data_IF_347380700150
#
_entry.id   IF_347380700150
#
_cell.length_a   1.000
_cell.length_b   1.000
_cell.length_c   1.000
_cell.angle_alpha   90.00
_cell.angle_beta   90.00
_cell.angle_gamma   90.00
#
_symmetry.space_group_name_H-M   'P 1'
#
loop_
_entity.id
_entity.type
_entity.pdbx_description
1 polymer ?
#
# COMPACT_ATOMS: atom_id res chain seq x y z
N UNK A 1 -2.68 -51.83 -13.56
CA UNK A 1 -2.95 -51.41 -12.36
C UNK A 1 -1.19 -50.48 -12.23
N UNK A 2 -1.37 -49.81 -11.67
CA UNK A 2 -1.75 -48.74 -11.09
C UNK A 2 -1.04 -47.03 -11.54
N UNK A 3 -1.82 -46.33 -11.94
CA UNK A 3 -1.65 -44.86 -11.35
C UNK A 3 -2.87 -43.83 -10.78
N UNK A 4 -2.26 -43.15 -10.06
CA UNK A 4 -3.06 -41.95 -9.48
C UNK A 4 -2.53 -42.04 -7.89
N UNK A 5 -1.98 -40.68 -7.44
CA UNK A 5 -2.58 -39.42 -6.49
C UNK A 5 -1.66 -38.51 -5.95
N UNK A 6 -1.10 -37.53 -6.30
CA UNK A 6 -0.35 -36.86 -5.66
C UNK A 6 -0.54 -35.28 -6.61
N UNK A 7 -1.94 -34.33 -6.63
CA UNK A 7 -1.70 -33.24 -6.38
C UNK A 7 -3.00 -32.32 -5.82
N UNK A 8 -3.07 -32.87 -5.17
CA UNK A 8 -4.40 -32.29 -4.11
C UNK A 8 -4.27 -31.84 -2.59
N UNK A 9 -3.00 -31.04 -2.43
CA UNK A 9 -2.24 -30.44 -1.10
C UNK A 9 -2.25 -28.91 -1.53
N UNK A 10 -2.01 -28.71 -2.54
CA UNK A 10 -1.43 -26.94 -2.96
C UNK A 10 -2.56 -26.20 -2.70
N UNK A 11 -3.86 -26.85 -2.99
CA UNK A 11 -4.77 -25.79 -2.91
C UNK A 11 -5.58 -25.12 -1.63
N UNK A 12 -5.41 -25.80 -0.97
CA UNK A 12 -6.55 -25.35 0.40
C UNK A 12 -5.58 -24.87 1.65
N UNK A 13 -3.96 -24.24 1.13
CA UNK A 13 -3.36 -23.28 2.11
C UNK A 13 -3.20 -22.13 1.54
N UNK A 14 -3.44 -21.83 0.16
CA UNK A 14 -4.31 -20.35 -0.28
C UNK A 14 -5.74 -20.14 -0.01
N UNK A 15 -6.55 -21.22 -0.15
CA UNK A 15 -7.78 -20.43 0.22
C UNK A 15 -7.83 -19.64 1.53
N UNK A 16 -7.27 -20.35 2.88
CA UNK A 16 -7.74 -19.85 4.17
C UNK A 16 -7.08 -18.29 4.50
N UNK A 17 -5.59 -18.18 3.51
CA UNK A 17 -4.76 -17.28 3.90
C UNK A 17 -5.73 -15.62 3.29
N UNK A 18 -6.66 -16.16 1.70
CA UNK A 18 -7.29 -15.46 1.27
C UNK A 18 -8.47 -15.26 2.16
N UNK A 19 -9.49 -15.89 2.70
CA UNK A 19 -10.60 -15.53 3.54
C UNK A 19 -10.57 -14.78 4.91
N UNK A 20 -8.55 -14.91 5.40
CA UNK A 20 -8.20 -14.30 6.82
C UNK A 20 -8.29 -12.52 6.00
N UNK A 21 -7.63 -12.10 4.78
CA UNK A 21 -7.60 -10.96 4.47
C UNK A 21 -9.29 -10.35 3.89
N UNK A 22 -9.65 -10.93 3.47
CA UNK A 22 -11.12 -11.05 3.05
C UNK A 22 -11.91 -10.23 4.46
N UNK A 23 -11.60 -10.83 5.59
CA UNK A 23 -12.77 -10.43 6.68
C UNK A 23 -12.00 -9.42 7.45
N UNK A 24 -10.36 -9.31 7.32
CA UNK A 24 -9.86 -7.74 7.52
C UNK A 24 -9.92 -6.67 6.98
N UNK A 25 -10.53 -6.69 5.62
CA UNK A 25 -10.94 -5.41 4.76
C UNK A 25 -12.45 -5.28 5.03
N UNK A 26 -13.44 -6.01 5.17
CA UNK A 26 -14.35 -5.98 4.96
C UNK A 26 -15.10 -4.82 6.34
N UNK A 27 -14.44 -4.51 7.42
CA UNK A 27 -14.77 -4.11 8.02
C UNK A 27 -13.97 -2.83 8.58
N UNK A 28 -13.23 -2.41 7.67
CA UNK A 28 -12.31 -1.05 7.54
C UNK A 28 -13.56 -0.16 6.30
N UNK A 29 -13.96 -0.41 5.97
CA UNK A 29 -14.39 0.25 4.44
C UNK A 29 -15.60 1.03 5.18
N UNK A 30 -16.51 0.67 6.11
CA UNK A 30 -17.67 0.96 6.74
C UNK A 30 -17.38 2.59 7.39
N UNK A 31 -16.47 3.00 7.86
CA UNK A 31 -15.84 4.34 8.91
C UNK A 31 -15.46 5.26 7.61
N UNK A 32 -14.26 5.01 6.66
CA UNK A 32 -13.61 5.67 5.80
C UNK A 32 -14.48 6.45 4.72
N UNK A 33 -16.01 5.57 4.19
CA UNK A 33 -17.14 6.25 3.85
C UNK A 33 -17.57 7.63 4.60
N UNK A 34 -17.54 7.68 5.82
CA UNK A 34 -18.54 8.57 6.08
C UNK A 34 -17.36 10.22 6.53
N UNK A 35 -16.10 10.15 6.42
CA UNK A 35 -15.59 11.42 6.40
C UNK A 35 -15.43 12.22 5.05
N UNK A 36 -15.37 11.25 3.86
CA UNK A 36 -15.40 11.92 2.73
C UNK A 36 -16.64 13.07 2.52
N UNK A 37 -17.64 12.56 3.38
CA UNK A 37 -19.10 13.33 2.37
C UNK A 37 -19.20 14.99 3.60
N UNK A 38 -18.05 14.93 4.89
CA UNK A 38 -18.55 15.79 5.75
C UNK A 38 -17.47 17.40 5.02
N UNK A 39 -16.39 17.13 3.94
CA UNK A 39 -15.56 18.27 3.60
C UNK A 39 -15.60 18.69 2.41
N UNK A 40 -16.92 18.61 1.74
CA UNK A 40 -17.01 18.85 0.60
C UNK A 40 -18.40 19.52 0.25
N UNK A 41 -19.09 19.87 1.81
CA UNK A 41 -20.13 21.16 1.44
C UNK A 41 -20.07 22.55 1.95
N UNK A 42 -18.66 23.02 2.62
CA UNK A 42 -18.22 23.75 2.79
C UNK A 42 -18.15 25.01 2.10
N UNK A 43 -19.73 26.08 1.66
CA UNK A 43 -19.48 27.40 0.88
C UNK A 43 -18.45 28.53 1.02
N UNK A 44 -18.05 28.76 -0.35
CA UNK A 44 -16.80 29.70 -0.88
C UNK A 44 -17.07 31.39 0.23
N UNK A 45 -16.06 31.17 1.45
CA UNK A 45 -16.01 32.68 1.92
C UNK A 45 -14.19 33.16 1.56
N UNK A 46 -14.58 34.15 1.07
CA UNK A 46 -13.43 34.71 -0.06
C UNK A 46 -12.49 35.55 1.52
N UNK A 47 -11.02 34.91 1.61
CA UNK A 47 -10.19 35.98 2.68
C UNK A 47 -8.96 36.36 1.78
N UNK A 48 -8.71 37.36 2.44
CA UNK A 48 -7.44 38.08 1.82
C UNK A 48 -6.10 37.15 2.17
N UNK A 49 -5.14 38.11 0.92
CA UNK A 49 -3.80 37.66 0.90
C UNK A 49 -3.22 38.40 1.50
N UNK A 50 -2.27 38.03 2.91
CA UNK A 50 -0.99 38.23 3.52
C UNK A 50 0.04 37.61 3.65
N UNK A 51 1.35 37.60 3.27
CA UNK A 51 2.49 37.23 3.63
C UNK A 51 2.58 35.83 3.90
N UNK A 52 2.96 34.97 2.34
CA UNK A 52 3.90 33.90 2.91
C UNK A 52 5.18 34.44 1.98
N UNK A 53 6.19 35.04 2.89
CA UNK A 53 7.18 35.42 2.19
C UNK A 53 8.64 34.70 3.09
N UNK A 54 8.33 34.00 4.23
CA UNK A 54 9.17 33.45 5.41
C UNK A 54 9.38 31.65 5.53
N UNK A 55 8.25 31.08 4.60
CA UNK A 55 8.50 29.54 4.65
C UNK A 55 9.44 29.10 3.07
N UNK A 56 9.81 30.52 1.82
CA UNK A 56 10.21 29.85 1.17
C UNK A 56 11.67 29.46 0.75
N UNK A 57 12.55 29.99 1.82
CA UNK A 57 14.06 30.01 1.79
C UNK A 57 14.33 28.58 1.62
N UNK A 58 13.65 28.09 3.34
CA UNK A 58 14.44 26.63 3.89
C UNK A 58 14.04 25.33 2.94
N UNK A 59 13.37 25.22 1.70
CA UNK A 59 12.95 24.11 1.34
C UNK A 59 14.19 24.14 -0.34
N UNK A 60 14.31 24.95 -0.47
CA UNK A 60 15.70 25.75 -1.61
C UNK A 60 17.06 24.76 -1.04
N UNK A 61 17.07 25.08 -0.26
CA UNK A 61 18.99 24.48 0.80
C UNK A 61 18.52 22.92 1.26
N UNK A 62 17.47 22.17 1.26
CA UNK A 62 17.79 20.10 1.39
C UNK A 62 17.69 19.54 -0.12
N UNK A 63 17.65 20.91 -1.75
CA UNK A 63 17.53 19.92 -2.37
C UNK A 63 19.10 20.19 -3.45
N UNK A 64 19.70 21.01 -3.13
CA UNK A 64 21.15 21.20 -3.70
C UNK A 64 21.93 20.19 -2.71
N UNK A 65 21.79 20.27 -1.65
CA UNK A 65 22.91 18.90 -1.14
C UNK A 65 22.45 17.58 -1.02
N UNK A 66 21.71 17.09 -2.14
CA UNK A 66 20.91 15.71 -2.29
C UNK A 66 21.34 15.29 -3.64
N UNK A 67 21.58 16.61 -4.57
CA UNK A 67 22.33 16.53 -5.67
C UNK A 67 23.66 16.52 -5.95
N UNK A 68 24.17 17.19 -5.03
CA UNK A 68 25.87 16.90 -5.02
C UNK A 68 26.65 16.22 -4.60
N UNK A 69 25.45 15.03 -3.29
CA UNK A 69 26.16 14.09 -2.76
C UNK A 69 26.35 13.04 -3.92
N UNK A 70 25.30 12.89 -4.77
CA UNK A 70 25.41 11.56 -5.59
C UNK A 70 26.81 11.63 -6.64
N UNK A 71 27.44 12.91 -7.40
CA UNK A 71 28.63 12.79 -7.79
C UNK A 71 29.91 12.25 -7.40
N UNK A 72 30.23 12.15 -6.13
CA UNK A 72 31.37 11.95 -5.34
C UNK A 72 31.64 10.75 -4.96
N UNK A 73 31.06 9.78 -5.23
CA UNK A 73 30.78 8.14 -4.70
C UNK A 73 31.62 7.52 -5.72
N UNK A 74 33.00 7.72 -6.08
CA UNK A 74 33.84 5.93 -6.80
C UNK A 74 34.68 5.89 -5.50
N UNK A 75 34.53 4.47 -5.20
CA UNK A 75 35.61 4.39 -4.20
C UNK A 75 37.31 3.95 -4.63
N UNK A 76 38.18 4.44 -3.73
CA UNK A 76 39.08 4.08 -3.62
C UNK A 76 39.64 2.50 -3.35
N UNK A 77 40.33 1.71 -4.46
CA UNK A 77 40.90 0.59 -4.69
C UNK A 77 41.56 0.14 -2.94
N UNK A 78 41.14 -0.53 -2.19
CA UNK A 78 41.71 -1.21 -1.15
C UNK A 78 42.22 -2.53 -1.43
N UNK A 79 43.56 -2.91 -1.10
CA UNK A 79 44.04 -4.03 -1.42
C UNK A 79 43.80 -5.02 -0.30
N UNK A 80 43.41 -6.21 -0.66
CA UNK A 80 43.48 -7.47 0.46
C UNK A 80 44.59 -8.37 0.79
N UNK A 81 45.09 -8.18 1.84
CA UNK A 81 45.88 -9.47 2.00
C UNK A 81 45.22 -10.55 2.30
N UNK A 82 46.21 -11.66 1.40
CA UNK A 82 44.97 -13.03 1.51
C UNK A 82 46.68 -13.73 2.83
N UNK A 83 45.59 -14.44 3.67
CA UNK A 83 45.99 -15.15 4.92
C UNK A 83 44.88 -16.51 4.82
N UNK A 84 45.67 -17.67 5.03
CA UNK A 84 44.75 -18.98 4.48
C UNK A 84 43.80 -19.95 5.61
N UNK A 85 43.34 -20.53 5.24
CA UNK A 85 42.66 -21.75 5.56
C UNK A 85 42.55 -22.57 6.88
N UNK A 86 41.16 -22.93 6.66
CA UNK A 86 41.03 -24.49 7.05
C UNK A 86 39.67 -24.89 6.99
N UNK A 87 39.59 -25.63 6.34
CA UNK A 87 38.35 -27.17 6.05
C UNK A 87 38.23 -27.83 6.86
N UNK A 88 36.97 -28.41 7.39
CA UNK A 88 36.56 -29.14 7.72
C UNK A 88 34.93 -29.93 7.84
N UNK A 89 34.76 -30.60 7.02
CA UNK A 89 33.01 -31.07 6.50
C UNK A 89 32.88 -31.56 8.10
N UNK A 90 31.63 -31.22 8.62
CA UNK A 90 30.53 -32.38 8.70
C UNK A 90 29.27 -32.24 9.20
N UNK A 91 28.80 -33.68 8.47
CA UNK A 91 27.56 -33.74 8.62
C UNK A 91 26.96 -34.11 9.85
N UNK A 92 25.89 -33.27 10.06
CA UNK A 92 25.30 -33.26 11.22
C UNK A 92 23.60 -33.84 10.87
N UNK A 93 22.79 -34.57 11.00
CA UNK A 93 21.39 -35.12 10.65
C UNK A 93 20.24 -33.96 11.69
N UNK A 94 19.18 -34.46 11.45
CA UNK A 94 18.64 -33.73 11.36
C UNK A 94 17.62 -33.40 12.98
N UNK A 95 17.41 -32.52 13.65
CA UNK A 95 17.33 -32.03 15.03
C UNK A 95 16.07 -32.80 15.41
N UNK A 96 16.41 -33.53 16.71
CA UNK A 96 15.89 -33.47 17.52
C UNK A 96 15.84 -32.85 18.52
N UNK A 97 14.30 -32.38 18.62
CA UNK A 97 13.63 -31.24 19.45
C UNK A 97 13.57 -31.58 20.97
N UNK A 98 14.48 -31.43 21.46
CA UNK A 98 14.45 -31.49 22.90
C UNK A 98 14.27 -30.13 23.39
N UNK A 99 12.48 -30.13 23.87
CA UNK A 99 12.33 -28.69 24.66
C UNK A 99 13.37 -29.04 25.40
N UNK A 100 14.02 -28.08 26.25
CA UNK A 100 14.80 -27.91 27.36
C UNK A 100 13.87 -26.71 27.97
N UNK A 101 12.83 -26.72 28.43
CA UNK A 101 11.79 -25.88 29.28
C UNK A 101 13.02 -24.66 30.14
N UNK A 102 13.42 -23.37 29.28
CA UNK A 102 13.41 -22.49 30.22
C UNK A 102 12.76 -21.51 29.75
N UNK A 103 11.65 -21.36 31.06
CA UNK A 103 11.11 -20.41 30.89
C UNK A 103 11.37 -18.80 30.61
N UNK A 104 12.24 -18.57 29.54
CA UNK A 104 12.43 -16.94 29.52
C UNK A 104 11.43 -16.64 28.46
N UNK A 105 10.37 -15.44 29.65
CA UNK A 105 9.12 -15.09 29.35
C UNK A 105 9.98 -13.83 28.48
N UNK A 106 10.46 -14.45 27.54
CA UNK A 106 10.93 -12.73 26.13
C UNK A 106 10.50 -12.85 25.16
N UNK A 107 10.39 -11.53 24.46
CA UNK A 107 9.36 -11.45 23.58
C UNK A 107 9.18 -12.23 22.16
N UNK A 108 10.53 -13.22 21.89
CA UNK A 108 10.50 -14.12 20.57
C UNK A 108 9.98 -15.42 21.12
N UNK A 109 10.41 -15.55 22.20
CA UNK A 109 9.54 -17.24 23.03
C UNK A 109 7.81 -16.83 22.96
N UNK A 110 7.48 -15.82 23.64
CA UNK A 110 5.97 -15.22 23.39
C UNK A 110 5.20 -15.68 21.83
N UNK A 111 5.84 -14.48 21.29
CA UNK A 111 5.83 -14.62 19.31
C UNK A 111 5.58 -16.02 19.15
N UNK A 112 6.45 -16.95 19.16
CA UNK A 112 6.80 -18.80 18.48
C UNK A 112 5.53 -19.06 19.53
N UNK A 113 5.06 -18.91 20.35
CA UNK A 113 4.22 -19.75 21.15
C UNK A 113 2.34 -19.20 20.52
N UNK A 114 2.64 -17.63 20.52
CA UNK A 114 0.89 -17.32 19.34
C UNK A 114 1.81 -17.88 18.09
N UNK A 115 2.30 -17.61 17.45
CA UNK A 115 2.53 -18.14 16.09
C UNK A 115 1.60 -19.79 15.85
N UNK A 116 2.52 -20.68 17.17
CA UNK A 116 2.27 -21.99 16.95
C UNK A 116 0.87 -22.46 17.42
N UNK A 117 0.72 -21.68 18.33
CA UNK A 117 -1.15 -22.06 18.25
C UNK A 117 -2.77 -21.22 17.61
N UNK A 118 -1.97 -20.45 16.86
CA UNK A 118 -2.48 -19.66 15.65
C UNK A 118 -2.65 -20.56 14.62
N UNK A 119 -1.50 -21.10 14.34
CA UNK A 119 -1.55 -22.63 12.80
C UNK A 119 -1.82 -23.70 13.43
N UNK A 120 -2.21 -24.06 14.66
CA UNK A 120 -3.28 -25.26 14.84
C UNK A 120 -4.66 -25.14 14.95
N UNK A 121 -5.06 -23.85 14.72
CA UNK A 121 -6.34 -23.68 14.19
C UNK A 121 -7.54 -23.94 14.84
N UNK A 122 -8.03 -24.93 14.16
CA UNK A 122 -9.02 -25.68 15.46
C UNK A 122 -9.23 -26.44 16.20
N UNK A 123 -8.01 -26.62 16.47
CA UNK A 123 -7.24 -27.81 17.12
C UNK A 123 -6.61 -27.32 18.79
N UNK A 124 -6.65 -25.94 18.57
CA UNK A 124 -5.93 -25.18 19.39
C UNK A 124 -7.27 -24.41 20.43
N UNK A 125 -7.01 -24.54 21.75
CA UNK A 125 -8.27 -23.56 22.73
C UNK A 125 -8.57 -22.23 22.31
N UNK A 126 -9.31 -21.98 21.90
CA UNK A 126 -9.19 -20.00 21.29
C UNK A 126 -9.26 -19.20 22.72
N UNK A 127 -9.68 -19.82 23.82
CA UNK A 127 -9.45 -19.29 25.37
C UNK A 127 -7.92 -19.08 25.34
N UNK A 128 -6.97 -20.18 25.14
CA UNK A 128 -5.58 -20.66 25.41
C UNK A 128 -4.64 -19.12 24.53
N UNK A 129 -4.83 -19.29 23.06
CA UNK A 129 -4.75 -18.10 22.37
C UNK A 129 -5.13 -16.88 22.62
N UNK A 130 -6.03 -16.32 23.19
CA UNK A 130 -6.37 -15.35 23.74
C UNK A 130 -5.85 -15.06 24.97
N UNK A 131 -5.69 -15.67 25.63
CA UNK A 131 -4.35 -15.96 27.04
C UNK A 131 -3.05 -15.23 26.66
N UNK A 132 -2.34 -16.15 25.77
CA UNK A 132 -1.02 -15.80 25.15
C UNK A 132 -1.04 -14.85 24.61
N UNK A 133 -1.75 -14.02 23.59
CA UNK A 133 -2.05 -13.09 23.04
C UNK A 133 -2.27 -12.03 24.12
N UNK A 134 -2.90 -11.94 24.84
CA UNK A 134 -3.22 -10.99 26.32
C UNK A 134 -1.70 -10.61 26.51
N UNK A 135 -0.93 -12.27 27.37
CA UNK A 135 -0.10 -12.24 27.61
C UNK A 135 1.31 -11.47 27.10
N UNK A 136 1.36 -11.61 25.65
CA UNK A 136 2.44 -11.29 24.99
C UNK A 136 2.23 -9.81 25.05
N UNK A 137 0.75 -8.61 24.90
CA UNK A 137 0.66 -7.61 24.76
C UNK A 137 0.74 -7.05 25.81
N UNK A 138 0.31 -7.45 27.10
CA UNK A 138 0.79 -7.21 28.32
C UNK A 138 2.57 -7.09 28.46
N UNK A 139 3.32 -8.08 28.14
CA UNK A 139 4.89 -7.85 28.54
C UNK A 139 4.85 -6.68 27.33
N UNK A 140 4.16 -6.64 26.19
CA UNK A 140 5.12 -5.35 25.40
C UNK A 140 4.65 -3.93 25.59
N UNK A 141 4.02 -3.77 26.19
CA UNK A 141 3.50 -2.17 26.91
C UNK A 141 4.18 -1.75 28.11
N UNK A 142 4.12 -3.55 29.27
CA UNK A 142 5.18 -2.75 30.43
C UNK A 142 6.69 -3.15 29.82
N UNK A 143 6.90 -3.52 29.15
CA UNK A 143 8.48 -4.02 28.44
C UNK A 143 9.48 -3.31 27.56
N UNK A 144 9.51 -1.64 27.28
CA UNK A 144 10.35 -1.07 25.68
C UNK A 144 10.98 -1.69 25.97
N UNK A 145 12.10 -2.71 26.77
CA UNK A 145 12.95 -3.64 26.31
C UNK A 145 13.00 -4.67 25.15
N UNK A 146 11.62 -5.67 25.64
CA UNK A 146 11.14 -6.42 24.95
C UNK A 146 10.43 -6.03 23.50
N UNK A 147 9.78 -5.02 23.23
CA UNK A 147 9.01 -4.14 22.48
C UNK A 147 10.33 -3.88 21.43
N UNK A 148 11.64 -3.20 21.58
CA UNK A 148 12.78 -3.07 21.08
C UNK A 148 13.26 -4.34 20.85
N UNK A 149 13.59 -5.34 21.29
CA UNK A 149 13.95 -7.09 20.91
C UNK A 149 12.99 -7.39 19.69
N UNK A 150 11.93 -7.08 19.87
CA UNK A 150 10.63 -7.77 19.09
C UNK A 150 11.31 -6.70 17.61
N UNK A 151 11.44 -5.96 17.87
CA UNK A 151 11.47 -4.87 16.54
C UNK A 151 12.48 -5.11 15.66
N UNK A 152 13.72 -5.48 16.47
CA UNK A 152 15.41 -5.33 16.20
C UNK A 152 15.11 -7.34 15.60
N UNK A 153 14.08 -8.11 16.26
CA UNK A 153 14.34 -9.42 15.62
C UNK A 153 13.40 -9.26 14.00
N UNK A 154 12.30 -8.38 14.35
CA UNK A 154 11.79 -7.94 13.22
C UNK A 154 12.50 -7.77 11.50
N UNK A 155 13.00 -7.01 12.04
CA UNK A 155 14.63 -6.25 11.06
C UNK A 155 14.81 -7.55 10.42
N UNK A 156 15.22 -9.07 10.90
CA UNK A 156 15.71 -9.63 10.65
C UNK A 156 14.92 -10.19 9.81
N UNK A 157 14.00 -10.50 9.87
CA UNK A 157 13.08 -11.12 8.75
C UNK A 157 12.63 -11.17 7.52
N UNK A 158 12.41 -12.01 6.94
CA UNK A 158 11.58 -11.69 5.57
C UNK A 158 10.21 -11.50 5.39
N UNK A 159 10.08 -10.48 4.97
CA UNK A 159 8.91 -9.24 4.70
C UNK A 159 7.51 -10.40 4.39
N UNK A 160 7.92 -11.58 3.46
CA UNK A 160 7.01 -12.34 3.22
C UNK A 160 6.74 -13.39 4.65
N UNK A 161 8.05 -13.09 4.95
CA UNK A 161 7.66 -14.29 6.44
C UNK A 161 5.93 -14.35 7.31
N UNK A 162 5.33 -14.90 7.47
CA UNK A 162 4.10 -15.51 8.58
C UNK A 162 4.61 -14.95 9.86
N UNK A 163 5.92 -14.72 10.30
CA UNK A 163 6.41 -14.02 11.45
C UNK A 163 6.27 -12.58 11.50
N UNK A 164 7.05 -12.26 10.34
CA UNK A 164 6.95 -10.36 10.11
C UNK A 164 5.63 -10.28 10.37
N UNK A 165 4.59 -10.60 9.64
CA UNK A 165 2.78 -10.39 9.31
C UNK A 165 2.69 -10.38 11.32
N UNK A 166 3.56 -11.89 11.58
CA UNK A 166 2.44 -11.33 13.02
C UNK A 166 2.68 -10.72 14.38
N UNK A 167 4.45 -10.26 14.19
CA UNK A 167 4.80 -8.98 14.85
C UNK A 167 4.20 -7.65 14.56
N UNK A 168 3.90 -7.39 13.27
CA UNK A 168 3.29 -6.29 12.14
C UNK A 168 1.97 -5.98 13.28
N UNK A 169 0.99 -7.06 12.95
CA UNK A 169 -0.32 -7.33 13.66
C UNK A 169 -0.32 -7.38 15.22
N UNK A 170 0.28 -7.59 16.06
CA UNK A 170 0.69 -7.32 17.62
C UNK A 170 0.80 -5.98 17.90
N UNK A 171 2.07 -5.41 17.11
CA UNK A 171 2.19 -4.11 17.84
C UNK A 171 1.10 -2.88 17.37
N UNK A 172 0.35 -3.44 16.28
CA UNK A 172 -0.76 -2.30 15.67
C UNK A 172 -1.91 -2.69 16.99
N UNK A 173 -1.82 -3.55 17.95
CA UNK A 173 -2.62 -4.01 18.48
C UNK A 173 -2.41 -3.77 19.99
N UNK A 174 -1.42 -2.81 20.47
CA UNK A 174 -0.92 -2.35 21.50
C UNK A 174 -2.01 -1.24 21.85
N UNK A 175 -1.70 -1.11 22.99
CA UNK A 175 -2.89 0.50 23.31
C UNK A 175 -2.42 1.49 23.25
N UNK A 176 -2.60 3.05 23.49
CA UNK A 176 -2.12 4.31 23.00
C UNK A 176 -1.33 4.50 22.09
N UNK A 177 -1.44 3.67 21.05
CA UNK A 177 -0.70 3.77 19.79
C UNK A 177 1.08 3.38 19.81
N UNK A 178 0.96 2.82 21.20
CA UNK A 178 2.46 2.70 21.42
C UNK A 178 3.31 1.41 20.16
N UNK A 179 2.70 1.09 19.81
CA UNK A 179 3.34 -0.14 18.99
C UNK A 179 3.29 0.18 17.43
N UNK A 180 1.85 1.62 17.53
CA UNK A 180 2.20 2.91 15.78
C UNK A 180 2.91 3.28 15.42
N UNK A 181 3.72 3.53 17.12
CA UNK A 181 4.13 4.89 16.95
C UNK A 181 6.08 4.11 16.58
N UNK A 182 6.13 2.86 17.00
CA UNK A 182 7.13 1.70 16.71
C UNK A 182 7.37 1.87 15.75
N UNK A 183 6.37 0.82 15.10
CA UNK A 183 6.34 0.81 13.45
C UNK A 183 7.09 2.23 12.89
N UNK A 184 6.13 3.20 13.26
CA UNK A 184 6.39 4.07 12.33
C UNK A 184 8.10 4.48 12.17
N UNK A 185 8.44 4.47 13.37
CA UNK A 185 9.89 4.83 13.64
C UNK A 185 10.68 3.98 12.61
N UNK A 186 10.68 2.22 12.44
CA UNK A 186 11.34 1.04 11.72
C UNK A 186 10.57 1.67 10.13
N UNK A 187 9.67 1.88 9.71
CA UNK A 187 9.64 2.55 8.96
C UNK A 187 10.72 3.66 8.03
N UNK A 188 10.06 5.03 8.84
CA UNK A 188 11.29 6.16 8.50
C UNK A 188 12.61 5.92 8.72
N UNK A 189 13.10 4.83 9.69
CA UNK A 189 14.12 4.31 9.80
C UNK A 189 14.95 3.50 7.96
N UNK A 190 13.59 2.66 7.54
CA UNK A 190 14.28 2.03 6.32
C UNK A 190 14.16 2.95 5.07
N UNK A 191 12.95 4.27 5.69
CA UNK A 191 13.18 4.70 4.25
C UNK A 191 14.41 5.54 3.85
N UNK A 192 15.09 5.82 5.06
CA UNK A 192 16.67 6.71 4.55
C UNK A 192 17.70 5.79 4.07
N UNK A 193 17.40 4.73 3.41
CA UNK A 193 18.38 3.63 2.93
C UNK A 193 17.76 3.44 1.59
N UNK A 194 18.78 3.60 0.49
CA UNK A 194 18.36 3.85 -0.80
C UNK A 194 18.75 2.41 -1.61
N UNK A 195 18.54 1.54 -1.03
CA UNK A 195 18.43 -0.13 -1.30
C UNK A 195 16.99 -0.38 -1.22
N UNK A 196 17.11 -1.58 -2.59
CA UNK A 196 15.56 -2.03 -3.20
C UNK A 196 14.63 -2.67 -1.95
N UNK A 197 15.69 -3.47 -1.12
CA UNK A 197 15.32 -4.21 0.21
C UNK A 197 14.39 -3.70 0.75
N UNK A 198 15.13 -2.42 1.59
CA UNK A 198 14.77 -1.35 2.68
C UNK A 198 13.35 -1.10 1.80
N UNK A 199 13.62 -0.24 0.71
CA UNK A 199 12.49 0.35 0.34
C UNK A 199 10.85 -0.41 -0.13
N UNK A 200 11.24 -1.95 -0.38
CA UNK A 200 9.99 -2.65 -0.37
C UNK A 200 9.65 -3.02 1.53
N UNK A 201 10.49 -3.07 1.84
CA UNK A 201 10.25 -3.50 3.39
C UNK A 201 9.44 -2.10 3.84
N UNK A 202 9.96 -0.72 3.79
CA UNK A 202 9.24 0.42 4.28
C UNK A 202 8.28 0.68 3.48
N UNK A 203 7.75 0.55 2.16
CA UNK A 203 6.08 0.19 1.66
C UNK A 203 5.07 -1.00 2.62
N UNK A 204 5.63 -2.10 2.50
CA UNK A 204 4.74 -3.04 3.03
C UNK A 204 4.26 -2.56 4.82
N UNK A 205 5.44 -1.61 5.27
CA UNK A 205 5.44 -0.96 7.01
C UNK A 205 4.17 -0.48 6.32
N UNK A 206 4.70 0.66 5.81
CA UNK A 206 3.93 2.08 5.28
C UNK A 206 2.25 1.44 5.09
N UNK A 207 2.14 0.70 4.48
CA UNK A 207 0.71 -0.52 3.55
C UNK A 207 0.01 -0.93 5.19
N UNK A 208 0.69 -1.14 6.29
CA UNK A 208 0.32 -1.71 7.41
C UNK A 208 0.42 -0.33 8.52
N UNK A 209 0.48 0.89 8.24
CA UNK A 209 0.46 1.67 9.19
C UNK A 209 -0.67 2.04 10.05
N UNK A 210 -1.74 1.82 9.23
CA UNK A 210 -3.40 2.56 9.68
C UNK A 210 -3.24 4.17 9.67
N UNK A 211 -3.38 4.21 11.01
CA UNK A 211 -3.70 6.17 10.59
C UNK A 211 -2.37 6.89 10.95
N UNK A 212 -1.38 5.68 10.73
CA UNK A 212 -0.20 6.76 10.96
C UNK A 212 0.26 6.91 9.29
N UNK A 213 -0.02 5.97 8.25
CA UNK A 213 0.06 6.34 7.07
C UNK A 213 0.10 8.13 6.29
N UNK A 214 -0.60 8.88 7.56
CA UNK A 214 -1.11 9.92 7.19
C UNK A 214 0.33 10.95 8.09
N UNK A 215 1.22 10.24 8.46
CA UNK A 215 2.41 10.68 9.10
C UNK A 215 2.90 11.49 7.98
N UNK A 216 3.03 13.42 7.80
CA UNK A 216 3.89 13.77 6.59
C UNK A 216 5.55 13.16 6.12
N UNK A 217 6.44 12.66 7.30
CA UNK A 217 7.45 12.31 6.78
C UNK A 217 7.05 10.76 5.88
N UNK A 218 5.98 9.93 6.52
CA UNK A 218 6.07 8.64 5.96
C UNK A 218 5.76 9.43 4.49
N UNK A 219 4.78 9.99 3.77
CA UNK A 219 4.46 10.39 2.84
C UNK A 219 5.14 11.05 2.23
N UNK A 220 6.03 11.76 2.69
CA UNK A 220 7.31 12.52 1.71
C UNK A 220 7.95 11.41 1.14
N UNK A 221 8.40 10.54 2.78
CA UNK A 221 9.37 9.20 1.67
C UNK A 221 8.46 8.53 0.66
N UNK A 222 7.08 8.23 0.76
CA UNK A 222 6.88 7.96 0.12
C UNK A 222 7.27 8.26 -1.52
N UNK A 223 6.91 9.75 -1.32
CA UNK A 223 6.94 11.10 -2.58
C UNK A 223 8.30 10.98 -3.34
N UNK A 224 9.16 10.24 -2.31
CA UNK A 224 10.86 10.13 -2.65
C UNK A 224 10.76 8.63 -3.54
N UNK A 225 9.94 7.70 -3.22
CA UNK A 225 10.07 6.51 -3.52
C UNK A 225 9.37 6.72 -5.34
N UNK A 226 8.26 7.45 -4.97
CA UNK A 226 7.05 7.61 -6.04
C UNK A 226 8.15 8.38 -7.72
N UNK A 227 8.88 9.75 -6.64
CA UNK A 227 9.47 10.34 -7.97
C UNK A 227 10.90 9.92 -8.22
N UNK A 228 11.57 9.37 -7.35
CA UNK A 228 12.85 9.25 -7.59
C UNK A 228 13.40 7.44 -7.89
N UNK A 229 12.49 6.58 -7.54
CA UNK A 229 13.17 5.25 -7.29
C UNK A 229 13.00 4.53 -9.05
N UNK A 230 14.45 4.22 -9.18
CA UNK A 230 14.93 3.82 -10.24
C UNK A 230 14.63 2.58 -10.87
N UNK A 231 14.17 2.14 -11.98
CA UNK A 231 14.06 0.60 -12.53
C UNK A 231 13.65 -0.01 -11.60
N UNK A 232 12.16 0.05 -10.95
CA UNK A 232 11.56 -0.78 -10.05
C UNK A 232 9.72 -0.24 -10.16
N UNK A 233 9.41 -0.60 -11.31
CA UNK A 233 7.65 0.03 -11.62
C UNK A 233 6.76 -0.54 -10.68
N UNK A 234 7.20 -1.61 -9.79
CA UNK A 234 6.59 -2.35 -9.19
C UNK A 234 6.76 -1.31 -7.75
N UNK A 235 8.03 -0.61 -7.23
CA UNK A 235 8.03 0.03 -6.12
C UNK A 235 7.33 1.06 -6.55
N UNK A 236 7.19 1.61 -7.73
CA UNK A 236 6.59 2.85 -7.58
C UNK A 236 5.46 2.93 -7.49
N UNK A 237 4.48 1.86 -8.35
CA UNK A 237 3.15 1.77 -8.52
C UNK A 237 2.54 1.64 -6.62
N UNK A 238 3.68 0.88 -5.84
CA UNK A 238 3.43 0.46 -4.79
C UNK A 238 3.20 2.30 -3.90
N UNK A 239 4.08 2.55 -4.01
CA UNK A 239 4.15 3.85 -3.54
C UNK A 239 2.98 5.09 -3.48
N UNK A 240 2.93 4.83 -5.28
CA UNK A 240 1.58 6.02 -5.77
C UNK A 240 0.49 5.18 -5.25
N UNK A 241 0.12 4.29 -4.88
CA UNK A 241 -1.11 3.82 -4.03
C UNK A 241 -1.06 4.15 -2.59
N UNK A 242 -0.20 4.18 -2.48
CA UNK A 242 -0.26 4.36 -0.60
C UNK A 242 0.22 5.75 -0.28
N UNK A 243 0.15 6.71 -1.37
CA UNK A 243 0.24 8.31 -1.37
C UNK A 243 -1.15 8.85 -1.22
N UNK A 244 -1.27 9.77 -0.73
CA UNK A 244 -2.25 10.58 -0.37
C UNK A 244 -2.40 12.35 -0.88
N UNK A 245 -2.99 12.58 -2.19
CA UNK A 245 -2.71 14.02 -3.14
C UNK A 245 -2.74 15.25 -1.90
N UNK A 246 -3.66 15.17 -0.49
CA UNK A 246 -3.58 16.40 0.14
C UNK A 246 -2.29 16.71 1.03
N UNK A 247 -1.76 15.91 0.99
CA UNK A 247 -0.27 15.90 2.12
C UNK A 247 0.92 16.15 0.97
N UNK A 248 0.67 16.68 -0.56
CA UNK A 248 1.38 17.03 -1.79
C UNK A 248 1.18 18.90 -1.87
N UNK A 249 2.26 19.19 -2.16
CA UNK A 249 1.95 20.70 -2.96
C UNK A 249 1.84 20.45 -4.43
N UNK A 250 1.50 21.24 -5.02
CA UNK A 250 1.47 21.03 -6.48
C UNK A 250 2.72 20.94 -7.15
N UNK A 251 3.86 21.73 -6.90
CA UNK A 251 5.26 20.91 -7.80
C UNK A 251 5.39 19.32 -7.13
N UNK A 252 5.24 18.85 -6.22
CA UNK A 252 5.24 17.18 -5.97
C UNK A 252 3.99 16.39 -6.63
N UNK A 253 3.02 17.24 -6.86
CA UNK A 253 1.77 16.76 -7.67
C UNK A 253 2.22 16.59 -8.82
N UNK A 254 3.17 17.93 -9.58
CA UNK A 254 3.55 17.82 -11.06
C UNK A 254 4.27 16.57 -11.64
N UNK A 255 5.36 16.69 -10.53
CA UNK A 255 6.67 15.51 -11.08
C UNK A 255 5.84 14.27 -10.37
N UNK A 256 4.92 13.30 -9.83
CA UNK A 256 4.23 12.62 -9.39
C UNK A 256 3.79 12.33 -11.02
N UNK A 257 2.64 13.19 -11.21
CA UNK A 257 1.93 13.22 -12.61
C UNK A 257 2.92 13.16 -14.10
N UNK A 258 4.16 13.92 -14.09
CA UNK A 258 5.23 13.55 -15.17
C UNK A 258 5.91 12.18 -15.00
N UNK A 259 6.15 11.94 -13.68
CA UNK A 259 6.46 10.03 -13.57
C UNK A 259 5.53 8.97 -14.09
N UNK A 260 4.18 9.25 -13.49
CA UNK A 260 2.73 8.44 -14.14
C UNK A 260 3.02 8.20 -15.61
N UNK A 261 3.07 9.93 -15.99
CA UNK A 261 2.73 9.91 -17.35
C UNK A 261 4.08 8.98 -18.28
N UNK A 262 5.22 9.12 -17.85
CA UNK A 262 6.43 8.18 -18.61
C UNK A 262 5.99 7.01 -18.38
N UNK A 263 5.87 6.71 -17.29
CA UNK A 263 5.47 5.13 -17.10
C UNK A 263 4.61 4.82 -17.99
N UNK A 264 2.87 5.39 -18.06
CA UNK A 264 1.87 4.84 -19.22
C UNK A 264 2.18 4.90 -20.48
N UNK A 265 3.26 5.57 -20.83
CA UNK A 265 3.95 5.82 -22.19
C UNK A 265 5.30 4.47 -22.67
N UNK A 266 5.58 3.89 -21.30
CA UNK A 266 5.90 2.65 -22.14
C UNK A 266 5.74 1.70 -21.01
N UNK A 267 4.44 1.44 -20.44
CA UNK A 267 4.00 0.45 -19.98
C UNK A 267 3.05 -0.82 -20.92
N UNK A 268 3.17 -2.17 -20.16
CA UNK A 268 1.98 -2.56 -20.74
C UNK A 268 0.82 -2.82 -20.18
N UNK A 269 -0.23 -3.49 -20.99
CA UNK A 269 -1.48 -3.05 -20.34
C UNK A 269 -1.54 -3.61 -19.05
N UNK A 270 -1.20 -4.21 -18.59
CA UNK A 270 -1.25 -4.98 -17.15
C UNK A 270 -1.26 -3.94 -16.24
N UNK A 271 -0.35 -2.51 -15.88
CA UNK A 271 -0.57 -1.83 -14.80
C UNK A 271 -1.30 -0.71 -15.23
N UNK A 272 -1.54 -0.48 -16.71
CA UNK A 272 -2.04 0.81 -17.31
C UNK A 272 -3.43 1.49 -16.45
N UNK A 273 -4.04 0.69 -16.06
CA UNK A 273 -5.26 1.20 -15.20
C UNK A 273 -5.16 1.22 -13.95
N UNK A 274 -4.08 0.96 -13.58
CA UNK A 274 -3.61 1.25 -12.12
C UNK A 274 -2.77 2.41 -12.18
N UNK A 275 -2.05 2.93 -12.94
CA UNK A 275 -1.40 4.14 -13.36
C UNK A 275 -2.45 5.42 -13.77
N UNK A 276 -3.52 4.78 -14.68
CA UNK A 276 -4.44 5.84 -14.76
C UNK A 276 -5.57 6.09 -13.27
N UNK A 277 -5.48 5.22 -12.38
CA UNK A 277 -6.50 5.58 -11.16
C UNK A 277 -5.42 6.51 -10.29
N UNK A 278 -4.00 6.16 -10.49
CA UNK A 278 -3.25 6.88 -9.68
C UNK A 278 -2.79 8.41 -10.72
N UNK A 279 -3.03 8.47 -11.83
CA UNK A 279 -3.22 9.95 -12.78
C UNK A 279 -4.13 10.84 -12.42
N UNK A 280 -5.54 10.09 -12.49
CA UNK A 280 -6.93 11.04 -11.92
C UNK A 280 -6.73 11.39 -10.76
N UNK A 281 -6.34 10.46 -8.98
CA UNK A 281 -5.97 10.60 -7.89
C UNK A 281 -5.24 11.82 -7.69
N UNK A 282 -4.17 12.29 -8.65
CA UNK A 282 -2.81 13.59 -8.48
C UNK A 282 -3.29 14.53 -9.67
N UNK A 283 -4.48 14.88 -10.08
CA UNK A 283 -4.52 15.61 -11.13
C UNK A 283 -5.78 16.33 -10.43
N UNK A 284 -6.23 17.68 -11.15
CA UNK A 284 -7.31 18.63 -10.95
C UNK A 284 -8.52 18.31 -11.69
N UNK A 285 -9.45 19.17 -11.70
CA UNK A 285 -11.07 18.59 -12.00
C UNK A 285 -10.77 18.54 -13.30
N UNK A 286 -10.27 19.97 -14.27
CA UNK A 286 -10.03 19.74 -15.52
C UNK A 286 -9.54 18.46 -16.27
N UNK A 287 -8.21 18.03 -15.88
CA UNK A 287 -7.74 17.49 -15.90
C UNK A 287 -8.05 16.02 -15.88
N UNK A 288 -9.07 16.09 -14.90
CA UNK A 288 -9.99 14.05 -14.59
C UNK A 288 -10.82 14.12 -15.58
N UNK A 289 -11.69 15.25 -15.89
CA UNK A 289 -12.36 15.21 -16.84
C UNK A 289 -11.65 15.26 -18.66
N UNK A 290 -10.90 15.55 -18.54
CA UNK A 290 -10.47 15.08 -20.12
C UNK A 290 -9.86 13.87 -19.99
N UNK A 291 -8.96 12.98 -19.00
CA UNK A 291 -8.65 12.11 -19.00
C UNK A 291 -9.59 10.66 -18.87
N UNK A 292 -10.74 11.45 -18.30
CA UNK A 292 -12.26 10.21 -18.14
C UNK A 292 -12.09 10.31 -19.54
N UNK A 293 -13.09 11.55 -20.28
CA UNK A 293 -13.33 11.40 -21.61
C UNK A 293 -12.45 10.96 -22.88
N UNK A 294 -10.79 10.77 -22.73
CA UNK A 294 -10.01 9.84 -23.06
C UNK A 294 -10.14 8.62 -23.14
N UNK A 295 -10.44 8.26 -21.99
CA UNK A 295 -9.74 6.69 -21.38
C UNK A 295 -11.26 5.90 -21.25
N UNK A 296 -11.84 6.39 -21.24
CA UNK A 296 -13.47 5.66 -21.12
C UNK A 296 -14.39 5.05 -22.53
N UNK A 297 -13.28 5.84 -24.03
CA UNK A 297 -13.05 5.12 -25.43
C UNK A 297 -12.46 3.57 -25.53
N UNK A 298 -13.59 3.40 -26.77
CA UNK A 298 -13.83 1.94 -26.53
C UNK A 298 -12.30 1.11 -27.44
N UNK A 299 -11.24 2.12 -27.40
CA UNK A 299 -9.90 2.22 -28.20
C UNK A 299 -8.97 1.20 -26.77
N UNK A 300 -9.74 1.64 -25.59
CA UNK A 300 -8.85 0.93 -24.33
C UNK A 300 -9.58 -0.21 -24.08
N UNK A 301 -8.18 -1.08 -23.10
CA UNK A 301 -8.94 -2.59 -22.13
C UNK A 301 -10.61 -2.25 -21.51
N UNK A 302 -10.97 -2.66 -21.18
CA UNK A 302 -11.83 -2.80 -20.59
C UNK A 302 -11.70 -2.52 -18.72
N UNK A 303 -10.61 -3.14 -18.01
CA UNK A 303 -10.21 -2.61 -16.88
C UNK A 303 -10.07 -0.90 -16.57
N UNK A 304 -9.20 -0.09 -18.03
CA UNK A 304 -9.11 0.44 -18.16
C UNK A 304 -10.53 1.44 -18.06
N UNK A 305 -11.14 1.06 -18.61
CA UNK A 305 -12.71 1.92 -18.85
C UNK A 305 -13.25 2.10 -17.78
N UNK A 306 -13.35 0.53 -17.12
CA UNK A 306 -13.88 0.47 -15.51
C UNK A 306 -13.76 1.26 -14.67
N UNK A 307 -12.27 1.87 -14.96
CA UNK A 307 -11.33 2.21 -13.68
C UNK A 307 -12.07 4.02 -13.85
N UNK A 308 -12.51 4.52 -15.21
CA UNK A 308 -12.96 5.74 -15.59
C UNK A 308 -14.37 5.41 -14.44
N UNK A 309 -15.17 4.84 -14.79
CA UNK A 309 -16.74 4.43 -13.82
C UNK A 309 -16.34 4.19 -12.39
N UNK A 310 -15.60 3.89 -12.39
CA UNK A 310 -15.44 3.71 -10.82
C UNK A 310 -14.84 5.01 -9.93
N UNK A 311 -13.94 5.77 -10.89
CA UNK A 311 -13.84 7.18 -10.85
C UNK A 311 -14.48 8.04 -10.94
N UNK A 312 -16.26 7.98 -11.49
CA UNK A 312 -16.98 8.60 -11.58
C UNK A 312 -18.06 8.17 -9.97
N UNK A 313 -18.24 7.14 -9.46
CA UNK A 313 -19.02 6.39 -8.45
C UNK A 313 -17.82 6.87 -7.18
N UNK A 314 -16.92 7.02 -6.96
CA UNK A 314 -16.12 7.62 -6.37
C UNK A 314 -15.91 9.16 -5.97
N UNK A 315 -16.27 10.13 -6.92
CA UNK A 315 -16.59 11.49 -6.79
C UNK A 315 -14.87 11.58 -7.37
N UNK A 316 -13.61 10.93 -7.74
CA UNK A 316 -12.69 11.54 -7.97
C UNK A 316 -12.53 12.07 -9.02
N UNK A 317 -13.29 11.49 -10.76
CA UNK A 317 -14.11 12.03 -11.35
C UNK A 317 -14.98 12.92 -11.66
N UNK A 318 -14.89 13.89 -11.87
CA UNK A 318 -16.05 14.73 -11.91
C UNK A 318 -17.34 14.37 -12.84
N UNK A 319 -18.67 14.76 -12.35
CA UNK A 319 -19.28 14.85 -13.22
C UNK A 319 -19.93 15.99 -14.40
N UNK A 320 -19.61 15.44 -15.44
CA UNK A 320 -19.89 16.21 -16.39
C UNK A 320 -20.99 16.11 -17.60
N UNK A 321 -21.35 17.41 -17.89
CA UNK A 321 -22.21 16.73 -19.56
C UNK A 321 -21.63 16.23 -20.37
N UNK A 322 -20.30 16.65 -20.86
CA UNK A 322 -19.60 15.62 -21.84
C UNK A 322 -19.26 13.91 -21.59
N UNK A 323 -19.00 13.79 -19.84
CA UNK A 323 -18.75 12.10 -20.24
C UNK A 323 -20.32 11.69 -19.80
N UNK A 324 -21.97 12.54 -19.21
CA UNK A 324 -22.94 11.78 -19.46
C UNK A 324 -23.01 11.60 -20.70
N UNK A 325 -22.90 12.36 -22.07
CA UNK A 325 -23.30 12.23 -22.99
C UNK A 325 -22.31 10.82 -23.91
N UNK A 326 -21.01 10.49 -23.17
CA UNK A 326 -19.90 9.27 -23.94
C UNK A 326 -20.77 8.18 -23.31
N UNK A 327 -20.96 8.12 -22.14
CA UNK A 327 -22.18 7.23 -21.02
C UNK A 327 -23.37 7.03 -21.55
N UNK A 328 -24.03 7.94 -22.43
CA UNK A 328 -25.34 7.26 -22.74
C UNK A 328 -25.11 6.73 -24.43
N UNK A 329 -24.02 6.96 -24.76
CA UNK A 329 -23.63 6.45 -26.55
C UNK A 329 -23.12 5.13 -26.19
N UNK A 330 -22.63 4.57 -24.91
CA UNK A 330 -22.26 3.42 -24.52
C UNK A 330 -22.85 2.11 -24.34
N UNK A 331 -24.12 3.16 -22.76
CA UNK A 331 -25.35 2.66 -22.49
C UNK A 331 -26.30 2.32 -23.64
N UNK A 332 -26.09 3.03 -24.97
CA UNK A 332 -27.34 2.58 -26.18
C UNK A 332 -26.66 1.18 -26.81
N UNK A 333 -25.08 1.06 -26.97
CA UNK A 333 -24.34 0.29 -27.54
C UNK A 333 -24.32 -1.34 -27.09
N UNK A 334 -25.41 -2.32 -27.88
CA UNK A 334 -25.05 -3.34 -26.79
C UNK A 334 -24.27 -4.39 -27.50
N UNK A 335 -23.09 -3.76 -28.00
CA UNK A 335 -22.06 -4.68 -28.67
C UNK A 335 -20.60 -3.96 -27.39
N UNK A 336 -20.85 -2.86 -26.79
CA UNK A 336 -19.90 -2.10 -26.03
C UNK A 336 -20.11 -3.17 -24.75
N UNK A 337 -18.74 -3.52 -24.03
CA UNK A 337 -18.63 -4.78 -23.01
C UNK A 337 -19.15 -3.93 -21.81
N UNK A 338 -18.58 -2.29 -21.96
CA UNK A 338 -19.09 -1.56 -20.72
C UNK A 338 -20.98 -0.80 -20.39
N UNK A 339 -21.94 -1.39 -21.64
CA UNK A 339 -23.25 -1.24 -21.54
C UNK A 339 -23.34 -1.39 -20.53
N UNK A 340 -23.80 -2.62 -19.86
CA UNK A 340 -24.32 -2.32 -18.49
C UNK A 340 -23.86 -1.44 -17.28
N UNK A 341 -23.07 -1.62 -17.08
CA UNK A 341 -21.98 -0.31 -16.35
C UNK A 341 -22.51 1.08 -16.38
N UNK A 342 -22.31 1.34 -17.65
CA UNK A 342 -22.66 2.79 -18.59
C UNK A 342 -23.86 2.67 -17.90
N UNK A 343 -24.98 2.02 -18.10
CA UNK A 343 -26.38 2.56 -17.52
C UNK A 343 -26.36 2.01 -16.40
N UNK A 344 -26.00 1.77 -15.10
CA UNK A 344 -25.59 1.93 -13.71
C UNK A 344 -25.59 3.28 -13.40
N UNK A 345 -24.08 3.47 -13.86
CA UNK A 345 -23.57 4.54 -13.10
C UNK A 345 -24.56 5.45 -14.13
N UNK A 346 -25.11 5.83 -14.83
CA UNK A 346 -25.76 7.06 -15.54
C UNK A 346 -27.22 7.39 -14.33
N UNK A 347 -28.08 6.29 -14.23
CA UNK A 347 -29.12 6.09 -13.38
C UNK A 347 -28.69 6.65 -11.72
N UNK A 348 -27.85 5.91 -11.40
CA UNK A 348 -27.05 6.37 -9.81
C UNK A 348 -26.41 7.62 -9.89
N UNK A 349 -25.53 8.47 -10.75
CA UNK A 349 -25.02 9.75 -10.48
C UNK A 349 -25.46 10.65 -11.29
N UNK A 350 -26.41 10.53 -12.79
CA UNK A 350 -26.91 11.55 -13.29
C UNK A 350 -28.37 11.78 -13.50
N UNK A 351 -28.48 13.12 -13.91
CA UNK A 351 -29.65 13.39 -14.16
C UNK A 351 -30.47 13.17 -15.38
N UNK A 352 -30.75 12.02 -15.93
CA UNK A 352 -31.30 11.35 -17.02
C UNK A 352 -33.10 11.48 -17.04
N UNK A 353 -32.65 12.65 -18.43
CA UNK A 353 -34.43 12.86 -18.89
C UNK A 353 -34.97 11.75 -19.56
N UNK A 354 -36.31 11.96 -19.56
CA UNK A 354 -37.14 10.62 -19.79
C UNK A 354 -36.68 10.30 -20.98
N UNK A 355 -36.36 11.07 -21.97
CA UNK A 355 -35.69 10.33 -23.48
C UNK A 355 -34.70 9.60 -23.57
N UNK A 356 -33.80 10.38 -22.40
CA UNK A 356 -32.35 9.51 -22.43
C UNK A 356 -32.90 8.25 -22.24
N UNK A 357 -33.28 8.17 -20.93
CA UNK A 357 -33.89 6.92 -20.26
C UNK A 357 -34.46 5.45 -21.33
N UNK A 358 -35.26 6.37 -22.05
CA UNK A 358 -36.00 5.79 -23.36
C UNK A 358 -34.71 5.08 -24.41
N UNK A 359 -33.62 6.03 -24.28
CA UNK A 359 -32.44 5.48 -25.34
C UNK A 359 -31.78 4.26 -24.82
N UNK A 360 -31.35 4.33 -23.56
CA UNK A 360 -30.76 3.10 -22.60
C UNK A 360 -31.47 1.93 -22.34
N UNK A 361 -32.86 1.82 -22.28
CA UNK A 361 -33.62 0.99 -21.99
C UNK A 361 -34.12 -0.41 -23.09
N UNK A 362 -33.52 0.41 -24.60
CA UNK A 362 -33.98 -0.28 -26.13
C UNK A 362 -32.30 -0.55 -26.02
#
# INVERSE_FOLDING_TARGET
MTKSKNKATKWQSKSTTLTLMALAFLCGYSTASLDVFDSFTEEVESYEVKNIQQLTLTNHEKLDTRLANKNLNKPPESKIKVIPNHTNESFVNPVEANFQSSDTYDAISMLNKVIILSEMGNYADQGEIAEALDSFKNLLVTSPYEQANLIDHMRTLSFESKEFHHIVSILQELPEHQGGLALTSVALELSQNDDIKSQEQFLLLAANLNNNIENPRIQTALADIAIYAEDSEHIVLDALTLLKPFHMDNYEKEQILTRINNLLATSNTTNRSQLINNALKFSNNEEREHMASQFIDSNYDIETRHEILSGLHTGIVPRSNQLKELLLNIASNQSDPLNQAAQSTLKELFYITYQEYKQIKN
#
